data_IF_020716944651
#
_entry.id   IF_020716944651
#
_cell.length_a   1.000
_cell.length_b   1.000
_cell.length_c   1.000
_cell.angle_alpha   90.00
_cell.angle_beta   90.00
_cell.angle_gamma   90.00
#
_symmetry.space_group_name_H-M   'P 1'
#
loop_
_entity.id
_entity.type
_entity.pdbx_description
1 polymer ?
#
# COMPACT_ATOMS: atom_id res chain seq x y z
N UNK A 1 -3.42 27.09 12.07
CA UNK A 1 -3.34 25.49 11.55
C UNK A 1 -4.75 24.89 11.56
N UNK A 2 -5.45 24.53 10.55
CA UNK A 2 -6.95 23.96 10.61
C UNK A 2 -6.60 22.48 10.97
N UNK A 3 -8.25 21.78 10.88
CA UNK A 3 -7.78 20.22 11.58
C UNK A 3 -7.08 19.54 10.03
N UNK A 4 -8.10 19.65 9.33
CA UNK A 4 -7.56 19.11 7.73
C UNK A 4 -6.06 19.09 7.22
N UNK A 5 -5.22 20.01 7.76
CA UNK A 5 -3.92 20.67 7.97
C UNK A 5 -3.21 19.64 8.18
N UNK A 6 -3.57 19.48 9.91
CA UNK A 6 -3.02 18.41 10.40
C UNK A 6 -3.06 16.81 9.99
N UNK A 7 -4.19 16.37 9.50
CA UNK A 7 -4.19 15.23 8.90
C UNK A 7 -3.54 15.03 7.52
N UNK A 8 -3.59 15.59 6.96
CA UNK A 8 -3.08 15.93 5.56
C UNK A 8 -1.45 15.61 5.79
N UNK A 9 -1.21 16.10 7.30
CA UNK A 9 0.29 15.86 7.51
C UNK A 9 0.75 14.77 7.97
N UNK A 10 -0.07 14.02 8.83
CA UNK A 10 -0.13 12.84 9.47
C UNK A 10 -0.16 11.84 7.80
N UNK A 11 -0.63 11.81 7.60
CA UNK A 11 -0.88 10.96 6.05
C UNK A 11 0.52 11.08 5.44
N UNK A 12 1.33 12.28 5.31
CA UNK A 12 2.19 13.02 4.64
C UNK A 12 3.55 12.07 5.16
N UNK A 13 3.26 11.93 6.40
CA UNK A 13 4.45 11.33 7.49
C UNK A 13 4.33 9.72 7.70
N UNK A 14 3.04 8.96 7.21
CA UNK A 14 3.12 7.72 7.37
C UNK A 14 3.39 7.09 5.77
N UNK A 15 3.29 7.96 4.83
CA UNK A 15 3.42 7.63 3.47
C UNK A 15 5.04 7.59 3.38
N UNK A 16 5.97 8.70 3.74
CA UNK A 16 7.13 8.75 3.77
C UNK A 16 8.14 7.46 4.71
N UNK A 17 7.42 7.00 5.77
CA UNK A 17 7.63 5.98 6.59
C UNK A 17 7.92 4.76 6.14
N UNK A 18 6.12 4.29 5.07
CA UNK A 18 6.21 3.56 4.50
C UNK A 18 7.12 3.40 3.15
N UNK A 19 7.54 4.51 2.64
CA UNK A 19 8.90 4.38 1.76
C UNK A 19 10.48 4.42 2.33
N UNK A 20 10.42 4.74 3.37
CA UNK A 20 12.07 4.11 4.14
C UNK A 20 11.95 2.98 4.66
N UNK A 21 10.97 2.38 4.95
CA UNK A 21 10.53 1.14 5.15
C UNK A 21 11.06 -0.11 4.54
N UNK A 22 10.22 0.72 3.07
CA UNK A 22 10.31 -0.59 1.91
C UNK A 22 11.60 -0.24 1.34
N UNK A 23 12.26 0.74 1.19
CA UNK A 23 13.74 0.84 1.38
C UNK A 23 14.55 -0.15 1.63
N UNK A 24 14.58 -0.22 3.44
CA UNK A 24 15.05 -0.92 4.08
C UNK A 24 15.13 -2.23 4.20
N UNK A 25 13.21 -2.70 3.73
CA UNK A 25 13.45 -4.02 3.22
C UNK A 25 14.03 -4.37 2.42
N UNK A 26 14.16 -3.88 1.21
CA UNK A 26 14.52 -4.49 0.26
C UNK A 26 16.23 -4.74 0.08
N UNK A 27 17.49 -4.05 1.52
CA UNK A 27 18.51 -4.47 1.14
C UNK A 27 19.09 -5.33 2.61
N UNK A 28 18.04 -5.19 3.71
CA UNK A 28 17.66 -5.95 4.49
C UNK A 28 17.96 -7.82 4.49
N UNK A 29 18.37 -8.40 5.54
CA UNK A 29 18.49 -9.93 5.34
C UNK A 29 16.95 -10.29 5.54
N UNK A 30 16.86 -11.48 5.01
CA UNK A 30 15.36 -12.11 4.75
C UNK A 30 14.69 -12.15 6.43
N UNK A 31 14.90 -12.53 7.93
CA UNK A 31 14.23 -12.56 8.93
C UNK A 31 14.03 -10.79 9.07
N UNK A 32 15.05 -10.13 9.21
CA UNK A 32 14.76 -8.68 9.39
C UNK A 32 14.13 -8.02 8.16
N UNK A 33 14.02 -8.13 7.00
CA UNK A 33 13.26 -7.56 6.51
C UNK A 33 11.43 -8.54 6.47
N UNK A 34 11.36 -9.69 6.55
CA UNK A 34 10.31 -10.04 6.84
C UNK A 34 9.65 -8.89 8.82
N UNK A 35 10.65 -9.14 9.47
CA UNK A 35 10.01 -7.57 10.23
C UNK A 35 9.65 -6.10 9.96
N UNK A 36 10.60 -5.80 9.25
CA UNK A 36 10.31 -4.78 8.68
C UNK A 36 9.19 -4.43 7.95
N UNK A 37 8.64 -5.69 6.79
CA UNK A 37 7.27 -5.77 6.76
C UNK A 37 5.94 -5.60 7.24
N UNK A 38 6.36 -6.22 8.27
CA UNK A 38 5.08 -6.23 9.45
C UNK A 38 5.09 -5.08 9.77
N UNK A 39 6.14 -4.12 10.46
CA UNK A 39 5.78 -2.51 10.58
C UNK A 39 4.81 -1.58 9.53
N UNK A 40 5.71 -1.90 8.33
CA UNK A 40 5.09 -1.33 7.18
C UNK A 40 3.58 -1.61 7.11
N UNK A 41 2.86 -2.84 7.52
CA UNK A 41 1.37 -2.88 7.95
C UNK A 41 0.84 -2.05 8.54
N UNK A 42 1.36 -1.69 9.48
CA UNK A 42 1.21 -0.73 10.72
C UNK A 42 1.17 0.59 10.32
N UNK A 43 1.99 1.02 9.89
CA UNK A 43 1.82 2.44 8.76
C UNK A 43 1.13 2.72 7.45
N UNK A 44 0.88 1.21 7.30
CA UNK A 44 -0.13 1.63 6.05
C UNK A 44 -1.63 1.91 6.40
N UNK A 45 -2.39 0.85 7.73
CA UNK A 45 -3.43 1.16 8.09
C UNK A 45 -3.42 2.74 8.40
N UNK A 46 -2.47 3.14 9.21
CA UNK A 46 -2.55 4.13 9.58
C UNK A 46 -2.66 5.66 8.45
N UNK A 47 -1.67 5.60 7.66
CA UNK A 47 -1.81 6.02 6.20
C UNK A 47 -3.35 6.02 5.33
N UNK A 48 -3.69 4.73 5.72
CA UNK A 48 -5.47 4.64 5.38
C UNK A 48 -6.13 4.91 6.38
N UNK A 49 -6.01 5.20 7.20
CA UNK A 49 -7.21 6.24 8.21
C UNK A 49 -7.12 7.49 7.83
N UNK A 50 -5.71 8.21 7.93
CA UNK A 50 -5.94 9.34 7.80
C UNK A 50 -6.31 9.70 6.31
N UNK A 51 -6.17 9.35 5.38
CA UNK A 51 -6.83 9.63 3.95
C UNK A 51 -8.42 9.32 4.15
N UNK A 52 -8.73 7.88 4.72
CA UNK A 52 -10.55 7.96 4.81
C UNK A 52 -10.93 9.36 5.32
N UNK A 53 -9.94 9.98 6.30
CA UNK A 53 -10.20 11.46 7.10
C UNK A 53 -10.46 12.69 6.25
N UNK A 54 -9.50 12.63 5.11
CA UNK A 54 -9.42 13.76 4.10
C UNK A 54 -10.49 13.69 3.04
N UNK A 55 -10.75 12.08 2.74
CA UNK A 55 -11.98 11.72 2.00
C UNK A 55 -13.49 12.49 2.22
N UNK A 56 -13.70 12.78 3.80
CA UNK A 56 -14.82 13.00 4.28
C UNK A 56 -15.03 15.37 4.19
N UNK A 57 -13.20 15.09 3.91
CA UNK A 57 -13.53 17.18 3.34
C UNK A 57 -14.11 17.45 2.07
N UNK A 58 -15.08 18.37 2.46
CA UNK A 58 -15.71 18.95 1.28
C UNK A 58 -15.13 19.50 0.64
N UNK A 59 -15.63 19.30 -1.04
CA UNK A 59 -14.20 19.48 -2.15
C UNK A 59 -13.05 19.05 -2.01
N UNK A 60 -12.53 17.76 -1.25
CA UNK A 60 -11.25 17.17 -1.48
C UNK A 60 -11.51 16.67 -2.74
N UNK A 61 -11.08 16.52 -3.68
CA UNK A 61 -10.78 16.06 -5.10
C UNK A 61 -8.81 15.35 -4.43
N UNK A 62 -8.64 13.93 -4.28
CA UNK A 62 -7.19 13.59 -4.39
C UNK A 62 -7.21 13.31 -6.16
N UNK A 63 -5.26 13.83 -6.39
CA UNK A 63 -5.44 13.66 -6.96
C UNK A 63 -4.56 12.33 -7.25
N UNK A 64 -5.68 11.35 -7.75
CA UNK A 64 -5.62 9.86 -8.44
C UNK A 64 -4.11 10.21 -8.49
N UNK A 65 -3.78 9.28 -7.77
CA UNK A 65 -2.34 8.59 -8.06
C UNK A 65 -3.15 7.25 -9.16
N UNK A 66 -3.22 7.26 -10.82
CA UNK A 66 -3.31 6.28 -11.23
C UNK A 66 -2.46 5.44 -11.30
N UNK A 67 -2.29 4.67 -10.48
CA UNK A 67 -1.52 3.41 -10.07
C UNK A 67 -1.69 3.11 -11.12
N UNK A 68 -0.96 2.49 -12.65
CA UNK A 68 -1.42 1.52 -13.54
C UNK A 68 -0.35 0.42 -12.80
N UNK A 69 -1.64 -0.33 -11.93
CA UNK A 69 -1.57 -1.51 -11.79
C UNK A 69 -0.85 -2.61 -12.70
N UNK A 70 -0.03 -2.76 -12.98
CA UNK A 70 0.34 -3.31 -13.79
C UNK A 70 0.59 -5.06 -13.39
N UNK A 71 0.08 -6.02 -12.95
CA UNK A 71 0.01 -7.01 -13.05
C UNK A 71 1.27 -7.53 -13.36
N UNK A 72 1.97 -8.50 -12.28
CA UNK A 72 2.18 -9.16 -11.97
C UNK A 72 2.28 -10.15 -12.72
N UNK A 73 3.65 -10.90 -13.99
CA UNK A 73 3.32 -11.65 -15.18
C UNK A 73 3.05 -12.86 -14.24
N UNK A 74 2.88 -13.46 -13.03
CA UNK A 74 1.90 -14.92 -12.59
C UNK A 74 0.92 -14.55 -12.55
N UNK A 75 0.40 -15.39 -12.38
CA UNK A 75 -1.54 -15.39 -11.98
C UNK A 75 -1.71 -14.94 -10.75
N UNK A 76 -2.89 -14.94 -10.60
CA UNK A 76 -3.43 -14.55 -8.86
C UNK A 76 -3.74 -16.11 -8.36
N UNK A 77 -3.18 -16.58 -7.15
CA UNK A 77 -2.83 -17.97 -6.77
C UNK A 77 -4.46 -18.45 -6.41
N UNK A 78 -5.52 -17.80 -6.70
CA UNK A 78 -6.78 -19.13 -7.17
C UNK A 78 -7.06 -18.95 -8.43
N UNK A 79 -6.56 -19.26 -9.44
CA UNK A 79 -6.68 -19.88 -10.64
C UNK A 79 -5.93 -21.25 -10.43
N UNK A 80 -6.29 -21.90 -9.57
CA UNK A 80 -5.57 -23.53 -9.65
C UNK A 80 -6.33 -23.45 -10.99
N UNK A 81 -5.86 -24.45 -12.02
CA UNK A 81 -5.74 -24.59 -13.12
C UNK A 81 -7.05 -25.18 -13.19
N UNK A 82 -8.02 -25.38 -13.88
CA UNK A 82 -9.01 -26.21 -14.76
C UNK A 82 -8.37 -26.62 -15.70
N UNK A 83 -7.06 -26.79 -15.68
CA UNK A 83 -6.59 -27.94 -17.12
C UNK A 83 -7.07 -29.07 -17.22
N UNK A 84 -8.53 -29.39 -17.68
CA UNK A 84 -9.18 -30.64 -18.02
C UNK A 84 -8.89 -30.79 -20.03
N UNK A 85 -7.13 -31.22 -19.78
CA UNK A 85 -6.75 -31.90 -21.05
C UNK A 85 -7.68 -32.27 -21.76
N UNK A 86 -7.14 -31.51 -22.94
CA UNK A 86 -7.74 -32.00 -24.37
C UNK A 86 -7.59 -33.82 -24.90
N UNK A 87 -8.11 -34.75 -25.07
CA UNK A 87 -8.20 -35.62 -25.02
C UNK A 87 -8.96 -36.35 -26.61
N UNK A 88 -8.31 -35.42 -28.09
CA UNK A 88 -8.55 -36.38 -28.65
C UNK A 88 -9.80 -36.95 -29.36
#
# INVERSE_FOLDING_TARGET
MDWYHGVYKAYEIDLEEIRILTEVARTAPGPVAHSVLMIMMEELMEAMHWHMMLMMRPGYTESHYDYEYNQPPYGTPFTADENKEGQK
#
